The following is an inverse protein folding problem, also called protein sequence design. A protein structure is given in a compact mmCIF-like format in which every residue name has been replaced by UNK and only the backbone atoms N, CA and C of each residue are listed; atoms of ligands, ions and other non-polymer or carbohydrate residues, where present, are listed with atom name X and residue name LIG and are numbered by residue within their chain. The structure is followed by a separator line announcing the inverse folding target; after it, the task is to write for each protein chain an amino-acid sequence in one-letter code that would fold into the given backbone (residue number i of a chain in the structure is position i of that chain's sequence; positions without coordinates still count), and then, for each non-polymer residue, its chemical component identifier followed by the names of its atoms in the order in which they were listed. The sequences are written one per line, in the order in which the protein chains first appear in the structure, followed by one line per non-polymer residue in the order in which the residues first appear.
data_IF_043197904753
#
_entry.id   IF_043197904753
#
_cell.length_a   1.000
_cell.length_b   1.000
_cell.length_c   1.000
_cell.angle_alpha   90.00
_cell.angle_beta   90.00
_cell.angle_gamma   90.00
#
_symmetry.space_group_name_H-M   'P 1'
#
loop_
_entity.id
_entity.type
_entity.pdbx_description
1 polymer ?
#
# COMPACT_ATOMS: atom_id res chain seq x y z
N UNK A 1 1.07 10.41 -13.86
CA UNK A 1 1.07 9.36 -12.58
C UNK A 1 0.08 9.69 -12.33
N UNK A 2 -0.41 8.46 -11.77
CA UNK A 2 -1.70 8.29 -11.47
C UNK A 2 -1.80 7.75 -9.89
N UNK A 3 -2.39 8.21 -8.83
CA UNK A 3 -2.49 7.48 -7.01
C UNK A 3 -3.44 7.89 -7.18
N UNK A 4 -4.39 6.55 -6.35
CA UNK A 4 -5.39 6.24 -6.00
C UNK A 4 -4.70 5.98 -4.16
N UNK A 5 -5.77 6.36 -3.45
CA UNK A 5 -5.67 6.21 -2.10
C UNK A 5 -7.17 5.43 -1.65
N UNK A 6 -7.18 4.47 -1.63
CA UNK A 6 -8.14 3.29 -1.06
C UNK A 6 -9.17 3.88 0.36
N UNK A 7 -7.67 4.20 1.54
CA UNK A 7 -8.36 4.38 2.47
C UNK A 7 -8.52 3.32 3.44
N UNK A 8 -9.14 3.56 4.44
CA UNK A 8 -9.15 2.21 4.92
C UNK A 8 -10.25 1.41 4.67
N UNK A 9 -9.67 -0.23 4.27
CA UNK A 9 -10.78 -0.86 3.27
C UNK A 9 -11.91 -1.32 4.43
N UNK A 10 -11.81 -1.38 5.54
CA UNK A 10 -12.86 -2.19 6.27
C UNK A 10 -13.87 -1.09 6.65
N UNK A 11 -13.55 0.22 6.58
CA UNK A 11 -14.57 1.52 6.74
C UNK A 11 -15.40 1.66 5.58
N UNK A 12 -14.82 0.94 4.20
CA UNK A 12 -15.33 0.97 3.32
C UNK A 12 -16.48 0.12 2.46
N UNK A 13 -16.23 -0.81 3.53
CA UNK A 13 -17.00 -1.75 3.23
C UNK A 13 -18.92 -1.69 3.85
N UNK A 14 -19.71 -1.81 3.09
CA UNK A 14 -21.20 -1.71 3.92
C UNK A 14 -21.69 -2.65 4.98
N UNK A 15 -21.35 -4.07 4.61
CA UNK A 15 -21.16 -5.33 5.54
C UNK A 15 -20.10 -5.71 5.77
N UNK A 16 -19.50 -5.20 6.54
CA UNK A 16 -18.08 -5.96 6.82
C UNK A 16 -18.06 -7.26 7.58
N UNK A 17 -17.36 -8.33 7.29
CA UNK A 17 -17.75 -9.14 8.02
C UNK A 17 -16.77 -9.21 9.52
N UNK A 18 -16.95 -10.19 10.43
CA UNK A 18 -16.67 -10.09 12.23
C UNK A 18 -15.02 -9.57 11.75
N UNK A 19 -14.45 -8.78 12.86
CA UNK A 19 -13.66 -8.67 12.98
C UNK A 19 -12.61 -9.14 14.00
N UNK A 20 -11.50 -9.71 14.32
CA UNK A 20 -10.90 -9.93 15.50
C UNK A 20 -9.45 -9.02 15.56
N UNK A 21 -8.77 -8.76 16.56
CA UNK A 21 -7.78 -8.14 16.51
C UNK A 21 -7.81 -7.30 15.62
N UNK A 22 -8.03 -6.94 14.92
CA UNK A 22 -8.36 -5.67 13.46
C UNK A 22 -8.44 -6.37 12.15
N UNK A 23 -8.29 -7.84 12.72
CA UNK A 23 -8.34 -8.68 11.10
C UNK A 23 -10.03 -8.86 10.71
N UNK A 24 -9.76 -9.04 9.61
CA UNK A 24 -11.22 -9.67 9.20
C UNK A 24 -11.40 -11.27 9.35
N UNK A 25 -12.32 -11.62 9.65
CA UNK A 25 -12.11 -12.78 10.22
C UNK A 25 -13.64 -13.57 9.20
N UNK A 26 -13.42 -14.46 8.53
CA UNK A 26 -14.74 -15.50 7.38
C UNK A 26 -14.36 -16.87 7.89
N UNK A 27 -15.33 -17.29 8.33
CA UNK A 27 -15.41 -18.98 9.11
C UNK A 27 -14.27 -19.39 10.18
N UNK A 28 -13.03 -19.62 9.65
CA UNK A 28 -11.73 -20.35 10.04
C UNK A 28 -10.74 -19.45 9.81
N UNK A 29 -10.65 -18.51 8.64
CA UNK A 29 -10.06 -17.81 7.70
C UNK A 29 -9.99 -16.07 8.30
N UNK A 30 -8.71 -15.93 8.55
CA UNK A 30 -8.17 -14.71 8.92
C UNK A 30 -7.49 -13.94 7.65
N UNK A 31 -7.75 -12.75 7.38
CA UNK A 31 -7.65 -12.35 6.88
C UNK A 31 -6.14 -10.89 6.77
N UNK A 32 -4.79 -11.65 6.32
CA UNK A 32 -3.77 -11.08 7.03
C UNK A 32 -3.67 -9.50 6.11
N UNK A 33 -3.73 -9.75 4.73
CA UNK A 33 -3.02 -8.53 3.93
C UNK A 33 -3.63 -8.28 3.41
N UNK A 34 -4.34 -6.89 2.56
CA UNK A 34 -4.80 -6.64 1.16
C UNK A 34 -3.87 -5.82 0.28
N UNK A 35 -3.65 -6.50 -0.43
CA UNK A 35 -3.28 -5.39 -1.75
C UNK A 35 -3.94 -4.86 -2.61
N UNK A 36 -3.93 -3.71 -3.13
CA UNK A 36 -4.62 -3.30 -4.68
C UNK A 36 -3.48 -2.68 -5.69
N UNK A 37 -4.18 -3.46 -6.70
CA UNK A 37 -3.53 -3.03 -7.92
C UNK A 37 -3.71 -1.91 -8.49
N UNK A 38 -3.39 -1.17 -8.51
CA UNK A 38 -3.98 0.34 -9.88
C UNK A 38 -4.47 0.01 -10.79
N UNK A 39 -5.47 0.77 -11.55
CA UNK A 39 -6.23 0.40 -13.21
C UNK A 39 -5.22 1.22 -14.04
N UNK A 40 -4.63 0.26 -14.96
CA UNK A 40 -3.68 1.71 -15.68
C UNK A 40 -4.19 1.78 -17.76
N UNK A 41 -4.12 2.74 -17.38
CA UNK A 41 -4.75 3.05 -19.06
C UNK A 41 -4.05 3.09 -20.34
N UNK A 42 -3.60 2.59 -21.22
CA UNK A 42 -2.68 3.44 -22.18
C UNK A 42 -2.28 4.97 -21.71
N UNK A 43 -0.82 4.74 -22.03
CA UNK A 43 -0.80 6.04 -22.02
C UNK A 43 0.28 6.50 -20.29
N UNK A 44 -0.03 5.57 -19.20
CA UNK A 44 0.01 5.56 -17.49
C UNK A 44 1.32 4.99 -17.85
N UNK A 45 2.35 6.04 -17.19
CA UNK A 45 3.55 5.71 -17.22
C UNK A 45 4.11 5.45 -15.86
N UNK A 46 3.26 5.65 -14.95
CA UNK A 46 3.26 4.97 -13.18
C UNK A 46 1.87 5.11 -12.98
N UNK A 47 1.55 4.07 -12.29
CA UNK A 47 0.50 4.03 -11.49
C UNK A 47 0.64 3.59 -9.95
N UNK A 48 -0.03 4.21 -8.61
CA UNK A 48 0.30 3.68 -7.63
C UNK A 48 -1.16 3.71 -7.11
N UNK A 49 -1.40 2.73 -5.94
CA UNK A 49 -2.76 2.45 -5.02
C UNK A 49 -1.68 2.15 -3.64
N UNK A 50 -2.64 3.06 -2.53
CA UNK A 50 -2.42 2.64 -1.39
C UNK A 50 -4.05 2.50 -0.31
N UNK A 51 -3.54 1.10 0.11
CA UNK A 51 -4.50 0.84 1.06
C UNK A 51 -4.10 0.90 2.33
N UNK A 52 -5.11 0.76 3.60
CA UNK A 52 -5.40 0.73 5.13
C UNK A 52 -5.83 -0.13 5.26
N UNK A 53 -5.05 -1.30 6.10
CA UNK A 53 -5.67 -1.97 6.45
C UNK A 53 -5.75 -3.01 7.65
N UNK A 54 -5.95 -2.97 8.92
CA UNK A 54 -5.24 -3.30 10.16
C UNK A 54 -3.85 -2.14 10.79
N UNK A 55 -4.24 -0.77 10.92
CA UNK A 55 -2.91 0.05 10.77
C UNK A 55 -1.68 0.13 10.11
N UNK A 56 -2.14 -0.78 8.74
CA UNK A 56 -0.68 -1.25 8.05
C UNK A 56 -1.51 -0.10 6.75
N UNK A 57 0.13 0.19 6.30
CA UNK A 57 -0.38 0.90 4.77
C UNK A 57 0.14 -0.04 3.83
N UNK A 58 -0.40 -0.40 2.63
CA UNK A 58 -0.26 -0.70 1.60
C UNK A 58 0.17 -0.45 0.50
N UNK A 59 0.88 -0.32 -0.01
CA UNK A 59 1.36 0.61 -1.16
C UNK A 59 1.64 -0.13 -2.48
N UNK A 60 1.22 -0.04 -3.40
CA UNK A 60 1.49 -0.81 -4.82
C UNK A 60 2.07 -0.07 -5.95
N UNK A 61 2.94 -0.13 -7.00
CA UNK A 61 3.38 0.51 -7.62
C UNK A 61 3.68 -0.07 -8.71
N UNK A 62 2.64 0.42 -10.25
CA UNK A 62 2.61 -0.01 -11.67
C UNK A 62 3.91 0.73 -12.44
N UNK A 63 4.59 0.44 -12.92
CA UNK A 63 5.30 0.83 -14.05
C UNK A 63 5.18 0.56 -15.48
N UNK A 64 5.16 1.23 -16.45
CA UNK A 64 4.66 1.07 -17.83
C UNK A 64 6.52 0.19 -18.22
N UNK A 65 6.27 -0.88 -18.68
CA UNK A 65 7.54 -1.40 -19.18
C UNK A 65 8.40 -0.83 -20.14
N UNK A 66 7.96 -0.38 -21.36
CA UNK A 66 8.74 0.77 -22.03
C UNK A 66 9.33 1.78 -21.68
N UNK A 67 8.51 2.39 -20.30
CA UNK A 67 9.40 3.18 -20.19
C UNK A 67 10.08 4.02 -19.06
N UNK A 68 9.39 2.99 -17.98
CA UNK A 68 9.86 2.74 -16.48
C UNK A 68 10.49 1.67 -16.28
N UNK A 69 9.95 0.47 -16.50
CA UNK A 69 10.23 -0.99 -16.31
C UNK A 69 9.58 -1.36 -15.06
N UNK A 70 9.95 -2.64 -14.53
CA UNK A 70 10.17 -2.91 -13.20
C UNK A 70 11.01 -2.28 -12.07
N UNK A 71 12.45 -2.14 -12.92
CA UNK A 71 13.37 -2.00 -11.91
C UNK A 71 13.17 -0.38 -11.33
N UNK A 72 12.66 -0.02 -12.69
CA UNK A 72 12.47 2.05 -12.44
C UNK A 72 11.39 1.97 -11.48
N UNK A 73 10.21 1.07 -11.52
CA UNK A 73 8.98 1.47 -10.57
C UNK A 73 9.44 1.10 -9.20
N UNK A 74 10.63 -0.36 -9.15
CA UNK A 74 11.05 -0.43 -7.40
C UNK A 74 11.88 0.50 -6.98
N UNK A 75 12.58 1.78 -8.02
CA UNK A 75 13.61 2.84 -7.27
C UNK A 75 12.23 3.71 -7.14
N UNK A 76 11.44 3.81 -8.05
CA UNK A 76 10.26 4.99 -7.04
C UNK A 76 9.67 5.03 -6.13
N UNK A 77 9.05 3.28 -5.83
CA UNK A 77 8.50 3.12 -5.04
C UNK A 77 9.55 3.13 -3.74
N UNK A 78 10.79 2.78 -3.86
CA UNK A 78 11.50 3.07 -2.48
C UNK A 78 11.87 4.52 -2.08
N UNK A 79 11.96 5.36 -3.42
CA UNK A 79 12.09 6.47 -2.71
C UNK A 79 10.96 7.14 -2.36
N UNK A 80 9.93 6.64 -2.92
CA UNK A 80 8.35 7.55 -2.33
C UNK A 80 8.50 6.90 -0.66
N UNK A 81 8.56 5.80 -1.00
CA UNK A 81 8.48 5.38 0.97
C UNK A 81 9.44 6.32 1.61
N UNK A 82 10.48 5.86 1.53
CA UNK A 82 11.83 6.91 2.12
C UNK A 82 11.35 8.57 1.78
N UNK A 83 10.60 9.02 1.19
CA UNK A 83 9.96 10.31 1.38
C UNK A 83 9.21 10.12 2.74
N UNK A 84 8.21 9.41 2.32
CA UNK A 84 6.69 9.46 3.26
C UNK A 84 7.28 9.25 4.48
N UNK A 85 8.50 8.36 4.88
CA UNK A 85 8.65 7.66 6.16
C UNK A 85 8.95 9.24 6.61
N UNK A 86 9.75 9.98 5.79
CA UNK A 86 10.80 11.37 6.56
C UNK A 86 10.08 12.28 6.64
N UNK A 87 8.50 12.57 5.92
CA UNK A 87 7.71 13.39 6.26
C UNK A 87 6.46 12.92 7.47
N UNK A 88 6.55 11.61 7.49
CA UNK A 88 5.58 11.44 8.62
C UNK A 88 6.55 10.68 10.09
N UNK A 89 7.41 10.76 10.08
CA UNK A 89 8.39 10.84 10.93
C UNK A 89 8.34 12.02 11.84
N UNK A 90 7.88 12.45 13.16
CA UNK A 90 7.60 13.77 13.51
C UNK A 90 9.07 13.71 14.24
N UNK A 91 9.29 14.73 14.74
CA UNK A 91 10.90 14.74 15.26
C UNK A 91 11.14 13.80 16.91
N UNK A 92 10.27 12.69 17.09
CA UNK A 92 10.12 11.87 17.93
C UNK A 92 10.19 10.53 17.07
N UNK A 93 11.92 9.90 17.37
CA UNK A 93 11.99 8.48 16.58
C UNK A 93 11.36 7.35 17.70
N UNK A 94 10.27 7.48 18.16
CA UNK A 94 9.35 6.59 19.10
C UNK A 94 8.95 5.12 18.59
N UNK A 95 8.56 5.83 17.44
CA UNK A 95 7.90 4.40 16.70
C UNK A 95 9.14 3.50 15.22
N UNK A 96 8.61 2.37 16.02
CA UNK A 96 9.76 1.57 14.78
C UNK A 96 9.00 1.78 13.23
N UNK A 97 10.38 2.17 12.03
CA UNK A 97 9.65 2.25 11.35
C UNK A 97 9.09 1.10 10.50
N UNK A 98 8.41 1.63 9.47
CA UNK A 98 7.45 0.59 8.92
C UNK A 98 8.14 -0.45 8.01
N UNK A 99 7.77 -1.79 7.96
CA UNK A 99 8.48 -2.67 6.96
C UNK A 99 7.89 -2.52 5.85
N UNK A 100 9.12 -2.69 4.59
CA UNK A 100 8.90 -2.80 3.29
C UNK A 100 8.73 -4.27 3.33
N UNK A 101 7.75 -4.17 2.61
CA UNK A 101 7.23 -5.62 1.81
C UNK A 101 7.71 -5.57 0.42
N UNK A 102 8.47 -6.76 -0.42
CA UNK A 102 8.94 -6.55 -1.56
C UNK A 102 7.70 -6.52 -2.35
N UNK A 103 8.44 -6.28 -3.66
CA UNK A 103 7.81 -6.18 -5.11
C UNK A 103 7.09 -4.69 -4.52
N UNK A 104 5.94 -5.07 -4.19
CA UNK A 104 5.18 -3.73 -4.60
C UNK A 104 4.06 -3.15 -3.36
N UNK A 105 4.45 -4.27 -2.30
CA UNK A 105 3.74 -3.81 -1.21
C UNK A 105 4.84 -3.09 -0.06
N UNK A 106 4.05 -2.14 0.92
CA UNK A 106 4.57 -1.09 1.80
C UNK A 106 3.97 -1.65 3.19
N UNK A 107 4.33 -1.85 4.16
CA UNK A 107 4.10 -2.51 5.55
C UNK A 107 4.40 -1.74 6.70
N UNK A 108 3.58 -0.85 7.05
CA UNK A 108 4.20 0.12 8.07
C UNK A 108 4.61 -0.62 10.00
#
# INVERSE_FOLDING_TARGET
VVFSNLGDVVRGMTYPPPIRDGRLIAGNLTLEQITAVPPVRPGTRLAMAATFYNGTMGLSTLGCPRTLGREGAEIFQELFVRRLLKLAAPQEPTASPPALHGCSAVKP
#
